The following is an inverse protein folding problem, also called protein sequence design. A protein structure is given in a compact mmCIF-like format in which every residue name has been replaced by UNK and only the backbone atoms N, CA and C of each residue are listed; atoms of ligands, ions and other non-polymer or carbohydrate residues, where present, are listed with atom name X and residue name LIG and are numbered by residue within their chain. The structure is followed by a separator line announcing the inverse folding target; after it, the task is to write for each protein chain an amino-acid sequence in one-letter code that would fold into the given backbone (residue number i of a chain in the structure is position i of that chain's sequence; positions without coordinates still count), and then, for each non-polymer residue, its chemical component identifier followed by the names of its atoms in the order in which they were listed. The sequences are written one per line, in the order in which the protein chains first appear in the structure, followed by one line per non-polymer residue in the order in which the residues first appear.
data_IF_279101115403
#
_entry.id   IF_279101115403
#
_cell.length_a   1.000
_cell.length_b   1.000
_cell.length_c   1.000
_cell.angle_alpha   90.00
_cell.angle_beta   90.00
_cell.angle_gamma   90.00
#
_symmetry.space_group_name_H-M   'P 1'
#
loop_
_entity.id
_entity.type
_entity.pdbx_description
1 polymer ?
#
# COMPACT_ATOMS: atom_id res chain seq x y z
N UNK A 1 -0.11 26.20 -16.02
CA UNK A 1 -0.61 24.72 -14.92
C UNK A 1 -2.30 25.16 -14.83
N UNK A 2 -2.88 26.05 -14.47
CA UNK A 2 -4.16 26.56 -14.34
C UNK A 2 -5.47 25.75 -15.59
N UNK A 3 -4.97 25.21 -16.74
CA UNK A 3 -5.41 24.83 -18.08
C UNK A 3 -5.00 23.22 -17.58
N UNK A 4 -3.86 22.96 -17.42
CA UNK A 4 -3.69 21.25 -17.13
C UNK A 4 -3.99 20.64 -15.65
N UNK A 5 -4.63 21.51 -14.75
CA UNK A 5 -5.12 21.39 -13.76
C UNK A 5 -6.77 21.42 -14.00
N UNK A 6 -7.47 21.90 -15.12
CA UNK A 6 -8.80 21.66 -15.55
C UNK A 6 -8.78 20.78 -16.22
N UNK A 7 -7.88 20.43 -17.08
CA UNK A 7 -7.67 18.88 -18.14
C UNK A 7 -7.78 17.76 -16.96
N UNK A 8 -6.90 17.59 -15.96
CA UNK A 8 -7.11 16.53 -15.09
C UNK A 8 -8.55 16.92 -14.33
N UNK A 9 -9.41 17.61 -13.86
CA UNK A 9 -10.65 17.54 -13.27
C UNK A 9 -11.74 17.09 -14.56
N UNK A 10 -11.63 17.47 -15.48
CA UNK A 10 -12.11 17.09 -16.70
C UNK A 10 -12.22 15.44 -17.23
N UNK A 11 -10.68 15.15 -16.92
CA UNK A 11 -10.82 14.11 -17.20
C UNK A 11 -10.30 13.08 -15.86
N UNK A 12 -11.31 13.30 -14.90
CA UNK A 12 -11.46 12.87 -13.52
C UNK A 12 -11.30 11.12 -13.38
N UNK A 13 -12.09 10.55 -14.12
CA UNK A 13 -12.30 8.99 -14.13
C UNK A 13 -10.68 8.62 -14.63
N UNK A 14 -9.90 9.44 -15.52
CA UNK A 14 -8.83 8.38 -16.15
C UNK A 14 -7.67 8.74 -14.86
N UNK A 15 -7.77 10.04 -14.66
CA UNK A 15 -7.12 10.14 -13.08
C UNK A 15 -7.18 9.42 -12.13
N UNK A 16 -8.26 9.00 -11.67
CA UNK A 16 -9.01 7.94 -11.01
C UNK A 16 -8.23 6.62 -11.17
N UNK A 17 -8.34 6.22 -12.07
CA UNK A 17 -7.89 4.89 -12.18
C UNK A 17 -6.34 4.79 -12.33
N UNK A 18 -5.87 5.61 -12.60
CA UNK A 18 -4.52 5.72 -12.89
C UNK A 18 -3.79 5.98 -11.77
N UNK A 19 -4.49 6.71 -10.87
CA UNK A 19 -4.05 6.71 -9.01
C UNK A 19 -4.01 5.33 -8.31
N UNK A 20 -5.81 4.82 -8.74
CA UNK A 20 -6.13 3.26 -8.08
C UNK A 20 -4.79 2.26 -8.33
N UNK A 21 -4.46 2.23 -10.09
CA UNK A 21 -3.45 1.59 -10.31
C UNK A 21 -1.66 2.12 -9.39
N UNK A 22 -1.41 3.40 -9.76
CA UNK A 22 -0.30 3.64 -8.73
C UNK A 22 -0.70 3.02 -7.30
N UNK A 23 -1.31 3.12 -6.60
CA UNK A 23 -1.91 2.70 -5.24
C UNK A 23 -1.64 1.36 -5.23
N UNK A 24 -2.42 0.61 -6.39
CA UNK A 24 -1.90 -0.77 -5.89
C UNK A 24 -0.29 -1.03 -6.38
N UNK A 25 0.08 -0.81 -7.25
CA UNK A 25 1.51 -1.12 -7.44
C UNK A 25 2.71 -0.46 -5.80
N UNK A 26 2.30 0.38 -5.48
CA UNK A 26 3.20 0.91 -4.28
C UNK A 26 2.65 -0.03 -3.04
N UNK A 27 1.73 -0.46 -2.97
CA UNK A 27 0.81 -1.18 -2.09
C UNK A 27 1.75 -2.74 -2.13
N UNK A 28 1.88 -3.07 -3.60
CA UNK A 28 2.95 -4.26 -3.57
C UNK A 28 3.97 -4.14 -3.16
N UNK A 29 4.60 -2.78 -3.71
CA UNK A 29 6.20 -2.85 -3.38
C UNK A 29 6.21 -2.47 -1.25
N UNK A 30 4.99 -2.47 -0.69
CA UNK A 30 5.41 -2.41 0.66
C UNK A 30 6.12 -2.75 1.15
N UNK A 31 6.46 -4.15 1.12
CA UNK A 31 7.75 -4.77 1.36
C UNK A 31 8.76 -4.59 1.64
N UNK A 32 9.14 -4.25 0.06
CA UNK A 32 10.86 -3.75 -0.34
C UNK A 32 10.60 -2.25 0.19
N UNK A 33 9.63 -1.21 0.29
CA UNK A 33 10.03 0.36 0.42
C UNK A 33 9.78 0.11 2.06
N UNK A 34 9.26 -0.79 2.76
CA UNK A 34 9.74 -1.29 4.46
C UNK A 34 10.87 -1.27 4.97
N UNK A 35 11.49 -2.50 3.68
CA UNK A 35 12.93 -3.15 4.17
C UNK A 35 14.27 -1.98 3.91
N UNK A 36 13.70 -1.18 2.64
CA UNK A 36 14.48 0.13 2.52
C UNK A 36 14.71 1.04 3.32
N UNK A 37 13.33 1.42 4.68
CA UNK A 37 13.24 2.29 4.98
C UNK A 37 12.51 3.51 4.59
N UNK A 38 11.10 3.94 4.97
CA UNK A 38 10.65 5.33 4.23
C UNK A 38 11.45 6.30 4.53
N UNK A 39 12.00 6.55 5.63
CA UNK A 39 12.76 7.50 5.99
C UNK A 39 14.02 8.20 4.84
N UNK A 40 14.38 7.27 4.11
CA UNK A 40 15.94 7.31 3.37
C UNK A 40 14.66 7.79 1.57
N UNK A 41 13.51 6.75 1.95
CA UNK A 41 12.91 7.37 0.29
C UNK A 41 11.90 8.73 0.09
N UNK A 42 11.66 9.22 1.48
CA UNK A 42 11.12 10.30 1.34
C UNK A 42 10.97 11.76 0.46
N UNK A 43 12.60 11.80 0.46
CA UNK A 43 13.42 12.92 -0.43
C UNK A 43 13.18 12.82 -1.49
N UNK A 44 13.99 11.45 -2.18
CA UNK A 44 13.59 11.41 -3.61
C UNK A 44 11.92 11.16 -4.02
N UNK A 45 11.29 10.65 -3.36
CA UNK A 45 9.63 10.28 -3.82
C UNK A 45 8.94 11.56 -3.61
N UNK A 46 9.54 12.36 -2.64
CA UNK A 46 8.29 13.94 -2.22
C UNK A 46 9.19 14.80 -3.80
N UNK A 47 9.98 14.70 -3.68
CA UNK A 47 10.91 15.54 -4.90
C UNK A 47 9.77 14.93 -6.50
N UNK A 48 9.61 13.78 -6.72
CA UNK A 48 8.77 13.31 -7.60
C UNK A 48 7.67 13.48 -8.07
N UNK A 49 7.17 13.15 -6.75
CA UNK A 49 5.48 13.77 -6.08
C UNK A 49 5.44 15.21 -6.52
N UNK A 50 6.32 15.67 -6.06
CA UNK A 50 5.96 17.53 -5.94
C UNK A 50 5.97 18.42 -7.38
N UNK A 51 6.78 17.48 -8.34
CA UNK A 51 6.99 17.48 -10.04
C UNK A 51 6.00 17.30 -10.62
N UNK A 52 5.37 15.78 -10.69
CA UNK A 52 4.19 15.20 -10.98
C UNK A 52 3.12 16.17 -10.63
N UNK A 53 2.71 15.83 -9.37
CA UNK A 53 1.83 16.44 -8.96
C UNK A 53 1.40 17.91 -8.88
N UNK A 54 2.91 18.55 -8.79
CA UNK A 54 2.87 19.95 -9.41
C UNK A 54 2.48 20.55 -10.38
N UNK A 55 2.58 19.75 -11.49
CA UNK A 55 2.51 19.60 -13.13
C UNK A 55 1.12 19.41 -13.49
N UNK A 56 0.61 18.59 -12.59
CA UNK A 56 -0.52 18.41 -12.95
C UNK A 56 -1.86 18.82 -12.47
N UNK A 57 -1.72 18.70 -11.24
CA UNK A 57 -2.79 19.28 -10.06
C UNK A 57 -2.55 20.30 -9.22
N UNK A 58 -1.71 21.21 -9.90
CA UNK A 58 -1.26 22.28 -8.86
C UNK A 58 -1.02 22.05 -7.72
N UNK A 59 -0.83 20.96 -7.14
CA UNK A 59 -0.32 20.39 -6.12
C UNK A 59 0.47 21.76 -5.33
N UNK A 60 -0.16 21.95 -3.87
CA UNK A 60 0.98 22.65 -2.75
C UNK A 60 1.91 22.04 -1.84
N UNK A 61 1.30 20.76 -2.23
CA UNK A 61 2.65 19.36 -1.16
C UNK A 61 1.96 19.66 0.14
N UNK A 62 0.71 19.62 0.80
CA UNK A 62 0.35 19.44 1.64
C UNK A 62 0.92 18.46 2.62
N UNK A 63 1.27 17.53 1.88
CA UNK A 63 1.57 16.23 2.34
C UNK A 63 0.51 15.33 3.25
N UNK A 64 -0.96 15.67 2.78
CA UNK A 64 -1.69 14.87 2.81
C UNK A 64 -2.88 14.89 1.58
N UNK A 65 -2.39 13.97 0.89
CA UNK A 65 -3.40 14.07 -0.40
C UNK A 65 -4.66 13.69 -0.51
N UNK A 66 -5.57 14.19 -1.21
CA UNK A 66 -7.35 13.80 -1.08
C UNK A 66 -7.43 13.78 -2.81
N UNK A 67 -6.95 14.29 -3.35
CA UNK A 67 -7.67 13.72 -4.93
C UNK A 67 -8.11 12.84 -5.18
N UNK A 68 -8.11 11.76 -4.72
CA UNK A 68 -9.25 10.54 -4.65
C UNK A 68 -10.33 10.84 -4.77
N UNK A 69 -10.51 12.14 -3.06
CA UNK A 69 -12.10 12.07 -2.64
C UNK A 69 -12.31 13.56 -3.67
N UNK A 70 -11.83 14.52 -3.80
CA UNK A 70 -12.01 15.27 -4.36
C UNK A 70 -12.39 15.92 -5.54
N UNK A 71 -12.16 14.56 -6.73
CA UNK A 71 -12.64 15.10 -7.97
C UNK A 71 -11.28 14.88 -9.03
N UNK A 72 -9.69 14.47 -8.15
CA UNK A 72 -9.02 15.07 -8.64
C UNK A 72 -8.51 16.48 -8.66
N UNK A 73 -9.53 17.37 -7.90
CA UNK A 73 -9.24 18.80 -7.34
C UNK A 73 -8.54 18.99 -6.69
N UNK A 74 -7.42 19.75 -6.30
CA UNK A 74 -6.91 19.77 -5.13
C UNK A 74 -7.36 21.28 -4.30
N UNK A 75 -7.79 20.67 -2.63
CA UNK A 75 -8.11 21.93 -2.10
C UNK A 75 -7.47 23.38 -1.66
N UNK A 76 -5.89 22.67 -1.52
CA UNK A 76 -5.16 23.79 -1.35
C UNK A 76 -5.48 24.55 -2.17
N UNK A 77 -5.43 25.03 -3.31
CA UNK A 77 -5.72 25.63 -4.39
C UNK A 77 -6.57 26.49 -4.12
N UNK A 78 -7.25 26.54 -3.72
CA UNK A 78 -8.72 27.50 -2.58
C UNK A 78 -7.65 28.73 -1.79
N UNK A 79 -8.31 30.03 -2.21
CA UNK A 79 -7.39 30.76 -1.21
C UNK A 79 -7.75 31.18 0.21
N UNK A 80 -8.91 30.19 0.79
CA UNK A 80 -9.07 29.80 2.17
C UNK A 80 -8.33 29.23 2.48
N UNK A 81 -7.61 28.31 1.49
CA UNK A 81 -7.26 27.15 2.32
C UNK A 81 -7.82 26.03 3.07
N UNK A 82 -9.20 25.72 2.90
CA UNK A 82 -10.21 25.14 2.97
C UNK A 82 -10.45 23.34 2.61
N UNK A 83 -10.08 22.29 3.75
CA UNK A 83 -10.33 21.03 3.49
C UNK A 83 -11.23 20.24 2.57
N UNK A 84 -12.44 20.57 3.39
CA UNK A 84 -13.38 20.46 3.61
C UNK A 84 -14.27 21.82 2.60
N UNK A 85 -15.56 21.11 1.25
CA UNK A 85 -16.04 22.46 0.94
C UNK A 85 -17.40 22.10 0.63
N UNK A 86 -18.38 22.47 -0.36
CA UNK A 86 -18.48 23.83 -0.21
C UNK A 86 -18.13 25.04 0.65
N UNK A 87 -17.80 26.26 0.47
CA UNK A 87 -17.76 26.97 1.51
C UNK A 87 -19.08 28.11 1.33
N UNK A 88 -19.90 27.98 0.59
CA UNK A 88 -20.80 29.12 -0.09
C UNK A 88 -20.21 30.01 -0.63
N UNK A 89 -19.39 30.50 -0.79
CA UNK A 89 -18.94 31.66 -1.56
C UNK A 89 -18.65 31.24 -3.01
N UNK A 90 -19.49 30.87 -3.81
CA UNK A 90 -18.92 30.24 -5.21
C UNK A 90 -20.32 31.85 -5.61
N UNK A 91 -19.31 32.61 -6.60
CA UNK A 91 -20.43 33.66 -7.57
C UNK A 91 -20.83 32.79 -8.46
N UNK A 92 -21.87 33.54 -9.37
CA UNK A 92 -22.58 33.23 -10.54
C UNK A 92 -21.42 32.95 -11.44
N UNK A 93 -22.36 31.69 -12.35
CA UNK A 93 -21.30 30.99 -13.27
C UNK A 93 -20.48 29.75 -12.46
N UNK A 94 -19.45 30.08 -11.37
CA UNK A 94 -19.28 29.26 -10.39
C UNK A 94 -17.96 29.47 -9.99
N UNK A 95 -17.68 31.07 -10.16
CA UNK A 95 -16.25 31.58 -9.76
C UNK A 95 -16.33 31.43 -8.27
N UNK A 96 -15.37 31.77 -7.81
CA UNK A 96 -14.72 31.93 -5.97
C UNK A 96 -15.17 33.47 -5.84
N UNK A 97 -15.10 33.92 -4.82
CA UNK A 97 -15.78 34.83 -4.44
C UNK A 97 -14.62 35.62 -3.74
N UNK A 98 -13.52 35.12 -3.29
CA UNK A 98 -12.02 35.64 -2.99
C UNK A 98 -11.12 36.17 -4.21
N UNK A 99 -11.36 35.27 -5.37
CA UNK A 99 -10.83 35.05 -6.57
C UNK A 99 -11.37 34.79 -7.54
N UNK A 100 -11.72 36.14 -8.18
CA UNK A 100 -12.67 36.27 -9.11
C UNK A 100 -12.57 35.79 -10.74
N UNK A 101 -11.38 35.74 -10.71
CA UNK A 101 -10.61 35.03 -12.10
C UNK A 101 -10.49 33.62 -12.14
N UNK A 102 -10.50 33.15 -10.68
CA UNK A 102 -10.86 31.50 -10.64
C UNK A 102 -11.58 30.98 -10.73
N UNK A 103 -11.88 30.02 -11.19
CA UNK A 103 -12.81 28.48 -11.12
C UNK A 103 -12.83 28.27 -9.78
N UNK A 104 -14.11 27.91 -8.90
CA UNK A 104 -14.15 27.82 -7.40
C UNK A 104 -13.55 26.01 -7.86
N UNK A 105 -12.42 25.93 -6.60
CA UNK A 105 -12.08 24.69 -6.44
C UNK A 105 -13.15 23.43 -5.78
N UNK A 106 -13.92 23.72 -5.64
CA UNK A 106 -14.84 22.74 -4.44
C UNK A 106 -16.06 22.69 -6.06
N UNK A 107 -16.24 23.40 -7.02
CA UNK A 107 -17.02 23.48 -8.23
C UNK A 107 -16.19 22.44 -9.02
N UNK A 108 -14.76 22.62 -9.57
CA UNK A 108 -14.46 21.46 -10.12
C UNK A 108 -14.27 20.30 -9.37
N UNK A 109 -13.84 20.27 -8.06
CA UNK A 109 -13.61 19.20 -7.27
C UNK A 109 -15.49 17.93 -7.63
N UNK A 110 -16.14 18.60 -7.43
CA UNK A 110 -17.95 18.01 -7.58
C UNK A 110 -17.65 17.75 -8.88
N UNK A 111 -17.69 18.55 -10.10
CA UNK A 111 -17.98 18.10 -11.25
C UNK A 111 -16.76 16.80 -11.67
N UNK A 112 -15.57 17.06 -11.20
CA UNK A 112 -14.76 15.74 -10.95
C UNK A 112 -15.24 14.66 -10.27
N UNK A 113 -15.64 14.50 -9.37
CA UNK A 113 -16.21 13.35 -8.37
C UNK A 113 -17.59 12.77 -9.15
N UNK A 114 -18.42 13.92 -9.53
CA UNK A 114 -19.59 13.51 -10.95
C UNK A 114 -18.91 12.29 -11.47
N UNK A 115 -17.70 12.54 -12.42
CA UNK A 115 -16.78 11.50 -13.21
C UNK A 115 -16.17 10.18 -12.63
N UNK A 116 -16.18 10.53 -11.17
CA UNK A 116 -15.30 9.38 -10.88
C UNK A 116 -16.28 8.05 -10.49
N UNK A 117 -16.14 7.07 -10.08
CA UNK A 117 -17.10 6.05 -9.86
C UNK A 117 -17.48 6.15 -8.50
N UNK A 118 -16.58 6.31 -7.48
CA UNK A 118 -17.61 6.59 -6.17
C UNK A 118 -17.36 8.28 -5.80
N UNK A 119 -16.96 9.21 -6.21
CA UNK A 119 -16.54 10.65 -5.95
C UNK A 119 -17.59 11.18 -5.74
N UNK A 120 -18.73 11.13 -5.88
CA UNK A 120 -20.06 11.29 -5.37
C UNK A 120 -20.01 11.14 -3.86
N UNK A 121 -19.82 9.96 -2.88
CA UNK A 121 -19.81 9.29 -2.07
C UNK A 121 -18.70 9.31 -1.10
N UNK A 122 -17.24 9.78 -1.86
CA UNK A 122 -15.95 10.06 -1.07
C UNK A 122 -16.06 11.38 -1.16
N UNK A 123 -16.76 12.08 -1.86
CA UNK A 123 -16.62 13.50 -1.57
C UNK A 123 -17.22 14.14 -0.40
N UNK A 124 -18.01 13.55 -0.20
CA UNK A 124 -18.71 13.96 1.18
C UNK A 124 -18.64 13.39 2.46
N UNK A 125 -17.20 12.40 2.42
CA UNK A 125 -16.33 12.15 3.66
C UNK A 125 -15.55 13.32 3.96
N UNK A 126 -15.94 13.69 5.29
CA UNK A 126 -15.73 14.81 5.99
C UNK A 126 -13.95 14.01 6.12
N UNK A 127 -12.94 15.03 5.85
CA UNK A 127 -11.21 15.11 6.27
C UNK A 127 -10.94 15.44 6.94
N UNK A 128 -10.06 14.87 7.89
CA UNK A 128 -9.78 15.94 8.87
C UNK A 128 -8.75 16.83 8.53
N UNK A 129 -8.40 18.10 9.60
CA UNK A 129 -7.77 19.41 9.10
C UNK A 129 -6.15 18.89 8.48
N UNK A 130 -5.96 19.60 7.62
CA UNK A 130 -4.36 19.68 7.18
C UNK A 130 -3.36 19.65 8.67
N UNK A 131 -2.81 18.75 8.70
CA UNK A 131 -1.42 19.24 9.57
C UNK A 131 -0.30 19.81 8.71
N UNK A 132 0.06 20.86 8.67
CA UNK A 132 0.93 21.66 8.30
C UNK A 132 2.61 21.35 8.69
N UNK A 133 2.38 20.40 9.83
CA UNK A 133 4.23 19.89 9.77
C UNK A 133 4.53 19.38 8.49
N UNK A 134 3.36 18.31 7.95
CA UNK A 134 3.80 17.40 6.99
C UNK A 134 4.21 18.34 5.47
N UNK A 135 4.03 19.17 5.74
CA UNK A 135 4.13 20.45 4.22
C UNK A 135 5.06 19.88 3.93
N UNK A 136 5.78 19.75 2.40
CA UNK A 136 6.68 18.55 1.96
C UNK A 136 7.08 17.25 1.83
N UNK A 137 6.14 16.83 2.59
CA UNK A 137 6.68 15.54 2.99
C UNK A 137 5.30 14.56 1.41
N UNK A 138 6.12 13.43 1.62
CA UNK A 138 5.67 12.88 0.44
C UNK A 138 4.09 11.77 1.12
N UNK A 139 3.00 12.43 0.37
CA UNK A 139 1.49 11.77 0.81
C UNK A 139 1.76 10.38 0.12
N UNK A 140 2.28 9.94 -0.65
CA UNK A 140 2.30 8.43 -1.34
C UNK A 140 3.01 7.50 -0.53
N UNK A 141 4.16 7.68 -0.29
CA UNK A 141 4.40 6.88 0.90
C UNK A 141 3.96 6.71 2.27
N UNK A 142 3.19 7.83 2.56
CA UNK A 142 2.45 7.87 3.91
C UNK A 142 0.54 7.14 3.87
N UNK A 143 0.88 7.09 2.41
CA UNK A 143 -0.94 6.19 2.60
C UNK A 143 -0.47 4.90 2.19
N UNK A 144 0.72 4.69 1.73
CA UNK A 144 1.28 3.38 1.42
C UNK A 144 1.93 2.46 2.71
N UNK A 145 2.37 3.37 3.58
CA UNK A 145 2.96 3.58 4.85
C UNK A 145 1.59 2.60 5.60
N UNK A 146 0.77 3.48 5.56
CA UNK A 146 -0.49 3.31 6.65
C UNK A 146 -1.50 2.59 6.47
N UNK A 147 -1.53 2.09 4.60
CA UNK A 147 -2.27 0.94 4.25
C UNK A 147 -1.59 -0.31 4.02
N UNK A 148 -0.27 -0.13 4.15
CA UNK A 148 0.44 -1.30 4.26
C UNK A 148 0.56 -1.93 5.83
N UNK A 149 0.47 -1.26 7.22
CA UNK A 149 0.49 -1.50 7.92
C UNK A 149 -0.80 -1.97 8.50
N UNK A 150 -2.05 -1.67 7.80
CA UNK A 150 -3.33 -2.25 8.20
C UNK A 150 -3.21 -3.69 7.33
N UNK A 151 -3.26 -3.55 6.06
CA UNK A 151 -2.47 -5.16 5.28
C UNK A 151 -1.68 -6.18 6.46
N UNK A 152 -0.68 -5.44 6.50
CA UNK A 152 0.31 -6.32 7.61
C UNK A 152 -0.52 -7.44 8.95
N UNK A 153 -1.14 -6.11 9.28
CA UNK A 153 -2.46 -6.42 10.37
C UNK A 153 -3.04 -7.60 10.10
N UNK A 154 -4.19 -7.03 9.09
CA UNK A 154 -5.45 -7.66 8.67
C UNK A 154 -4.79 -9.51 8.02
N UNK A 155 -3.66 -9.77 7.41
CA UNK A 155 -2.85 -10.72 7.29
C UNK A 155 -2.73 -11.61 8.52
N UNK A 156 -1.82 -10.76 9.43
CA UNK A 156 -2.07 -11.32 11.02
C UNK A 156 -3.05 -12.29 11.20
N UNK A 157 -4.22 -11.49 11.07
CA UNK A 157 -5.11 -12.03 12.08
C UNK A 157 -6.03 -13.09 11.28
N UNK A 158 -6.27 -12.94 9.34
CA UNK A 158 -6.57 -13.78 8.67
C UNK A 158 -5.97 -15.62 8.70
N UNK A 159 -4.24 -15.62 9.60
CA UNK A 159 -3.60 -16.62 9.62
C UNK A 159 -3.09 -16.95 11.49
N UNK A 160 -4.25 -16.69 11.78
CA UNK A 160 -3.54 -16.78 13.42
C UNK A 160 -2.84 -17.96 13.83
N UNK A 161 -2.78 -19.01 13.26
CA UNK A 161 -2.41 -20.41 13.57
C UNK A 161 -0.78 -20.42 13.35
N UNK A 162 -0.44 -19.89 11.95
CA UNK A 162 1.03 -19.61 11.79
C UNK A 162 1.85 -18.57 12.44
N UNK A 163 1.08 -17.53 12.79
CA UNK A 163 1.31 -16.46 13.65
C UNK A 163 1.74 -16.88 15.17
N UNK A 164 1.08 -17.66 15.55
CA UNK A 164 1.07 -18.64 16.48
C UNK A 164 1.94 -19.53 16.67
N UNK A 165 2.10 -20.47 15.77
CA UNK A 165 3.23 -21.34 15.88
C UNK A 165 4.37 -20.29 15.50
N UNK A 166 4.73 -19.58 14.59
CA UNK A 166 5.63 -18.70 14.31
C UNK A 166 6.23 -18.11 15.88
N UNK A 167 5.26 -17.50 16.77
CA UNK A 167 5.73 -17.13 18.04
C UNK A 167 6.01 -18.18 19.18
N UNK A 168 5.30 -19.33 18.76
CA UNK A 168 5.96 -20.72 19.88
C UNK A 168 6.89 -21.40 19.39
N UNK A 169 7.35 -21.31 18.26
CA UNK A 169 8.78 -21.71 18.12
C UNK A 169 9.71 -20.43 17.50
N UNK A 170 9.49 -19.40 18.12
CA UNK A 170 10.36 -18.41 17.68
C UNK A 170 12.09 -18.74 18.38
N UNK A 171 12.15 -19.14 19.09
CA UNK A 171 13.51 -19.92 19.39
C UNK A 171 13.71 -21.07 18.44
N UNK A 172 12.64 -21.50 18.25
CA UNK A 172 13.04 -23.39 17.42
C UNK A 172 14.29 -22.77 16.08
N UNK A 173 13.93 -21.76 15.15
CA UNK A 173 15.05 -21.92 14.09
C UNK A 173 16.86 -21.52 14.76
N UNK A 174 16.49 -21.19 16.05
CA UNK A 174 17.79 -21.49 16.74
C UNK A 174 18.67 -22.64 17.86
N UNK A 175 17.55 -22.72 18.35
CA UNK A 175 17.88 -24.23 18.96
C UNK A 175 16.90 -25.65 17.67
N UNK A 176 17.41 -25.69 16.51
CA UNK A 176 17.19 -26.66 15.37
C UNK A 176 18.10 -27.73 15.89
N UNK A 177 17.59 -29.30 16.52
CA UNK A 177 18.47 -29.94 16.92
C UNK A 177 19.26 -30.75 15.69
N UNK A 178 19.96 -30.15 14.61
CA UNK A 178 20.99 -30.49 14.04
C UNK A 178 21.68 -31.86 14.65
N UNK A 179 21.72 -31.54 16.42
CA UNK A 179 22.31 -32.48 17.33
C UNK A 179 21.12 -33.20 18.14
N UNK A 180 20.01 -33.74 17.78
CA UNK A 180 19.62 -34.64 18.17
C UNK A 180 19.93 -35.81 17.99
N UNK A 181 20.57 -36.74 18.70
CA UNK A 181 21.27 -38.35 18.04
C UNK A 181 20.28 -38.79 18.22
N UNK A 182 20.14 -39.46 16.58
CA UNK A 182 19.18 -40.14 15.94
C UNK A 182 18.48 -41.57 16.93
N UNK A 183 17.22 -41.58 16.94
CA UNK A 183 17.45 -42.65 18.51
C UNK A 183 17.40 -44.02 17.87
N UNK A 184 18.38 -45.09 18.66
CA UNK A 184 18.53 -46.17 18.38
C UNK A 184 17.71 -47.55 17.82
N UNK A 185 18.05 -47.44 16.47
CA UNK A 185 16.96 -48.74 15.95
C UNK A 185 16.71 -49.24 16.90
N UNK A 186 15.34 -49.54 16.65
CA UNK A 186 14.57 -50.44 17.35
C UNK A 186 15.47 -52.23 17.04
N UNK A 187 15.19 -53.27 18.54
CA UNK A 187 16.61 -54.70 17.92
C UNK A 187 15.59 -55.54 17.18
N UNK A 188 14.34 -55.04 17.06
CA UNK A 188 13.50 -55.92 16.00
C UNK A 188 13.84 -55.68 14.70
N UNK A 189 14.34 -54.63 13.81
CA UNK A 189 14.87 -53.71 12.74
C UNK A 189 16.49 -54.14 12.30
N UNK A 190 17.17 -54.80 13.52
CA UNK A 190 18.41 -55.25 13.50
C UNK A 190 17.95 -56.79 13.54
N UNK A 191 17.22 -57.12 14.04
CA UNK A 191 16.61 -58.70 13.93
C UNK A 191 16.32 -59.17 12.46
N UNK A 192 15.56 -58.46 11.60
CA UNK A 192 14.86 -58.41 10.36
C UNK A 192 15.98 -57.99 9.21
N UNK A 193 17.00 -57.69 9.64
CA UNK A 193 18.46 -57.04 8.72
C UNK A 193 18.86 -58.44 8.58
N UNK A 194 19.52 -58.99 9.93
CA UNK A 194 20.51 -59.51 10.37
C UNK A 194 19.81 -61.03 9.46
N UNK A 195 18.06 -61.40 9.72
CA UNK A 195 17.47 -62.67 9.26
C UNK A 195 17.67 -62.59 7.40
N UNK A 196 17.29 -61.19 6.97
CA UNK A 196 17.62 -60.60 5.24
C UNK A 196 18.76 -60.63 5.03
N UNK A 197 19.70 -60.67 5.58
CA UNK A 197 21.31 -60.92 5.08
C UNK A 197 21.69 -62.30 4.91
N UNK A 198 21.05 -63.10 6.01
CA UNK A 198 21.51 -64.91 6.29
C UNK A 198 20.82 -65.08 4.78
N UNK A 199 19.87 -65.00 5.10
CA UNK A 199 18.79 -65.54 3.39
C UNK A 199 19.14 -65.15 2.40
N UNK A 200 19.97 -63.66 2.29
CA UNK A 200 20.70 -63.73 0.63
C UNK A 200 21.91 -64.47 0.84
N UNK A 201 22.13 -64.56 1.82
CA UNK A 201 23.63 -65.53 1.48
C UNK A 201 23.23 -67.01 0.94
N UNK A 202 22.44 -67.32 1.63
CA UNK A 202 21.89 -68.60 0.81
C UNK A 202 21.39 -68.85 -0.32
N UNK A 203 20.90 -67.80 -1.08
CA UNK A 203 20.44 -68.26 -2.34
C UNK A 203 21.46 -67.75 -3.20
N UNK A 204 22.64 -67.07 -3.03
CA UNK A 204 23.87 -67.19 -4.15
C UNK A 204 24.59 -68.25 -4.11
N UNK A 205 24.20 -69.45 -3.87
CA UNK A 205 25.21 -70.82 -4.16
C UNK A 205 24.78 -71.58 -5.18
N UNK A 206 24.24 -71.38 -6.22
CA UNK A 206 22.85 -71.49 -7.02
C UNK A 206 23.12 -71.53 -8.30
N UNK A 207 23.87 -70.83 -9.19
CA UNK A 207 24.01 -70.93 -10.32
C UNK A 207 25.54 -71.39 -10.92
N UNK A 208 26.07 -72.30 -10.90
CA UNK A 208 27.46 -72.63 -11.28
C UNK A 208 27.07 -73.83 -12.79
N UNK A 209 26.75 -73.69 -13.87
CA UNK A 209 27.04 -75.12 -14.76
C UNK A 209 25.46 -75.02 -15.42
#
# INVERSE_FOLDING_TARGET
MYAVRLFCTRHARVFESVYQGLEKVFLSLHPLLKKIGYNRLERPVALVEKISKGLLFDCKMCGQCVLSSTGMSCPMNCPKNIRNGPCGGVRDGGFCEVSPKMRCVWVEAWTGAEKMKDGLARIRVVQPPVNRELKGSSSWLRVVREKGVMKDASKRQLDPDKSELAQAFAKARKLEPAAVPLAREPVAALAEQAVKEQTSVLTDDGVAD
#
